data_IF_476742419077
#
_entry.id   IF_476742419077
#
_cell.length_a   1.000
_cell.length_b   1.000
_cell.length_c   1.000
_cell.angle_alpha   90.00
_cell.angle_beta   90.00
_cell.angle_gamma   90.00
#
_symmetry.space_group_name_H-M   'P 1'
#
loop_
_entity.id
_entity.type
_entity.pdbx_description
1 polymer ?
#
# COMPACT_ATOMS: atom_id res chain seq x y z
N UNK A 1 30.79 -4.34 -12.48
CA UNK A 1 29.76 -4.49 -12.74
C UNK A 1 29.46 -5.30 -11.63
N UNK A 2 27.78 -4.70 -10.65
CA UNK A 2 27.97 -4.91 -9.04
C UNK A 2 27.10 -6.21 -9.23
N UNK A 3 27.28 -7.36 -9.06
CA UNK A 3 26.93 -8.63 -9.13
C UNK A 3 26.40 -8.95 -7.75
N UNK A 4 25.49 -9.01 -7.34
CA UNK A 4 24.55 -8.73 -6.01
C UNK A 4 24.57 -10.54 -5.60
N UNK A 5 25.28 -10.84 -4.94
CA UNK A 5 24.51 -12.19 -4.71
C UNK A 5 24.44 -12.44 -3.36
N UNK A 6 24.25 -11.76 -2.15
CA UNK A 6 23.34 -11.77 -1.03
C UNK A 6 22.25 -10.97 -0.75
N UNK A 7 22.10 -9.75 -1.03
CA UNK A 7 20.83 -8.51 -1.09
C UNK A 7 21.13 -7.84 -2.14
N UNK A 8 19.79 -7.95 -2.82
CA UNK A 8 19.55 -7.08 -4.35
C UNK A 8 18.88 -6.09 -3.87
N UNK A 9 19.47 -4.60 -3.81
CA UNK A 9 18.60 -3.28 -3.79
C UNK A 9 17.86 -3.08 -4.18
N UNK A 10 17.82 -3.20 -5.12
CA UNK A 10 16.67 -2.90 -6.10
C UNK A 10 15.75 -4.12 -5.54
N UNK A 11 15.81 -5.08 -5.65
CA UNK A 11 14.76 -5.94 -5.05
C UNK A 11 14.13 -5.41 -3.28
N UNK A 12 15.00 -4.64 -2.81
CA UNK A 12 14.74 -4.28 -1.73
C UNK A 12 13.66 -3.05 -1.61
N UNK A 13 13.75 -2.40 -2.18
CA UNK A 13 13.11 -0.70 -2.93
C UNK A 13 11.75 -1.69 -3.31
N UNK A 14 12.17 -2.38 -4.66
CA UNK A 14 11.01 -2.98 -5.24
C UNK A 14 9.91 -3.84 -4.38
N UNK A 15 10.41 -4.14 -3.40
CA UNK A 15 9.57 -4.65 -2.57
C UNK A 15 8.89 -3.97 -1.29
N UNK A 16 9.33 -2.81 -1.17
CA UNK A 16 8.86 -2.11 -0.34
C UNK A 16 7.90 -1.25 -1.01
N UNK A 17 8.05 -1.20 -2.54
CA UNK A 17 7.06 -0.23 -3.28
C UNK A 17 5.76 -1.29 -3.70
N UNK A 18 6.37 -2.33 -3.83
CA UNK A 18 4.90 -3.93 -3.85
C UNK A 18 4.48 -3.63 -2.33
N UNK A 19 4.86 -3.23 -1.46
CA UNK A 19 4.00 -2.77 0.02
C UNK A 19 3.25 -2.23 0.10
N UNK A 20 3.87 -0.89 -0.12
CA UNK A 20 3.11 0.40 -0.30
C UNK A 20 1.81 0.06 -1.43
N UNK A 21 2.00 -0.73 -3.22
CA UNK A 21 1.04 -0.59 -3.33
C UNK A 21 0.28 -1.70 -3.43
N UNK A 22 0.56 -2.98 -2.01
CA UNK A 22 -0.66 -3.35 -1.52
C UNK A 22 -1.03 -3.57 -0.88
N UNK A 23 -1.35 -2.46 0.24
CA UNK A 23 -1.65 -1.67 1.10
C UNK A 23 -3.40 -0.16 0.38
N UNK A 24 -1.88 0.33 -0.97
CA UNK A 24 -3.15 1.27 -1.51
C UNK A 24 -4.18 0.14 -2.51
N UNK A 25 -3.85 -0.63 -3.08
CA UNK A 25 -4.95 -1.60 -3.47
C UNK A 25 -5.75 -2.23 -2.71
N UNK A 26 -5.65 -2.57 -1.19
CA UNK A 26 -6.72 -3.01 -0.70
C UNK A 26 -7.98 -1.66 -0.36
N UNK A 27 -7.45 -1.03 -0.52
CA UNK A 27 -7.51 0.29 0.20
C UNK A 27 -8.91 0.70 -1.01
N UNK A 28 -8.23 0.53 -2.43
CA UNK A 28 -8.90 0.77 -3.65
C UNK A 28 -9.96 -0.65 -4.09
N UNK A 29 -9.70 -1.46 -3.59
CA UNK A 29 -10.48 -2.89 -3.63
C UNK A 29 -11.72 -2.58 -2.58
N UNK A 30 -11.66 -2.33 -1.38
CA UNK A 30 -12.82 -1.65 -0.14
C UNK A 30 -13.50 -0.61 -0.94
N UNK A 31 -12.73 0.30 -1.18
CA UNK A 31 -13.84 1.56 -1.86
C UNK A 31 -14.88 0.86 -2.81
N UNK A 32 -13.68 0.24 -3.77
CA UNK A 32 -14.90 -0.47 -4.92
C UNK A 32 -15.82 -1.28 -4.55
N UNK A 33 -15.38 -2.34 -3.45
CA UNK A 33 -16.43 -3.05 -2.97
C UNK A 33 -17.79 -2.31 -2.32
N UNK A 34 -16.98 -1.08 -1.84
CA UNK A 34 -18.39 -0.59 -1.15
C UNK A 34 -19.28 0.23 -1.78
N UNK A 35 -19.13 0.33 -3.23
CA UNK A 35 -19.80 1.41 -4.05
C UNK A 35 -19.54 2.91 -3.48
N UNK A 36 -18.61 3.31 -2.42
CA UNK A 36 -18.69 4.89 -1.44
C UNK A 36 -17.25 5.09 -1.60
N UNK A 37 -17.26 6.23 -2.39
CA UNK A 37 -15.65 6.82 -2.15
C UNK A 37 -15.42 7.19 -0.61
N UNK A 38 -16.57 7.17 0.38
CA UNK A 38 -15.66 7.25 1.46
C UNK A 38 -16.08 6.12 2.47
N UNK A 39 -15.51 5.53 2.63
CA UNK A 39 -15.22 4.60 3.58
C UNK A 39 -14.65 4.90 5.19
N UNK A 40 -14.29 6.28 4.96
CA UNK A 40 -13.87 7.09 6.44
C UNK A 40 -14.68 7.68 6.93
N UNK A 41 -15.57 6.73 7.70
CA UNK A 41 -15.78 7.25 9.02
C UNK A 41 -15.28 6.93 10.14
N UNK A 42 -13.86 6.81 10.05
CA UNK A 42 -12.74 6.10 10.47
C UNK A 42 -11.73 7.27 10.66
N UNK A 43 -11.83 8.45 9.13
CA UNK A 43 -11.15 9.42 9.55
C UNK A 43 -11.16 11.03 10.19
N UNK A 44 -13.04 10.37 10.02
CA UNK A 44 -13.83 11.73 11.06
C UNK A 44 -14.09 11.52 12.41
N UNK A 45 -13.92 9.88 12.75
CA UNK A 45 -14.20 9.63 14.51
C UNK A 45 -12.94 10.02 15.34
N UNK A 46 -12.22 11.00 14.82
CA UNK A 46 -11.09 11.15 15.85
C UNK A 46 -11.64 13.26 16.28
N UNK A 47 -12.94 13.72 15.72
CA UNK A 47 -13.91 14.51 16.62
C UNK A 47 -14.25 14.21 17.63
N UNK A 48 -13.37 13.40 18.59
CA UNK A 48 -13.94 14.02 20.04
C UNK A 48 -12.79 12.85 21.11
#
# INVERSE_FOLDING_TARGET
MAQVINTNSLSLITQNNINKNQSALSTSIERLSSGLRINSAKDDAAGQ
#
